data_IF_872798661044
#
_entry.id   IF_872798661044
#
_cell.length_a   1.000
_cell.length_b   1.000
_cell.length_c   1.000
_cell.angle_alpha   90.00
_cell.angle_beta   90.00
_cell.angle_gamma   90.00
#
_symmetry.space_group_name_H-M   'P 1'
#
loop_
_entity.id
_entity.type
_entity.pdbx_description
1 polymer ?
#
# COMPACT_ATOMS: atom_id res chain seq x y z
N UNK A 1 -12.08 13.36 5.06
CA UNK A 1 -11.83 13.79 4.29
C UNK A 1 -12.18 13.25 2.72
N UNK A 2 -13.20 13.31 1.67
CA UNK A 2 -13.09 12.01 0.52
C UNK A 2 -11.72 12.62 -0.32
N UNK A 3 -11.25 11.86 -0.42
CA UNK A 3 -9.93 12.02 -1.38
C UNK A 3 -10.47 11.40 -2.95
N UNK A 4 -11.43 12.09 -3.25
CA UNK A 4 -12.60 11.28 -4.61
C UNK A 4 -12.25 12.41 -5.83
N UNK A 5 -10.97 13.03 -6.00
CA UNK A 5 -10.73 13.83 -7.11
C UNK A 5 -9.33 13.83 -7.88
N UNK A 6 -8.67 13.11 -7.45
CA UNK A 6 -7.79 12.76 -8.42
C UNK A 6 -7.89 11.99 -9.34
N UNK A 7 -7.52 12.00 -10.68
CA UNK A 7 -7.49 11.10 -12.00
C UNK A 7 -5.89 9.83 -11.25
N UNK A 8 -4.79 10.56 -10.58
CA UNK A 8 -4.09 9.13 -9.50
C UNK A 8 -4.57 8.92 -8.35
N UNK A 9 -5.25 7.80 -8.27
CA UNK A 9 -6.01 6.98 -7.53
C UNK A 9 -5.07 6.72 -6.23
N UNK A 10 -5.47 7.43 -5.29
CA UNK A 10 -5.28 7.34 -3.78
C UNK A 10 -5.81 6.77 -3.07
N UNK A 11 -6.20 5.46 -1.98
CA UNK A 11 -7.25 4.92 -1.96
C UNK A 11 -7.17 4.34 -0.46
N UNK A 12 -7.69 4.82 0.22
CA UNK A 12 -8.22 4.47 1.92
C UNK A 12 -8.73 3.14 1.95
N UNK A 13 -7.90 2.43 2.34
CA UNK A 13 -8.58 0.69 2.75
C UNK A 13 -8.66 0.59 3.98
N UNK A 14 -9.54 0.70 4.37
CA UNK A 14 -10.14 0.97 6.01
C UNK A 14 -10.01 -0.99 6.48
N UNK A 15 -9.59 -1.05 7.62
CA UNK A 15 -9.85 -2.25 8.39
C UNK A 15 -9.10 -3.41 7.79
N UNK A 16 -8.08 -3.77 7.20
CA UNK A 16 -7.03 -4.72 6.15
C UNK A 16 -6.82 -5.57 7.48
N UNK A 17 -6.34 -5.50 8.58
CA UNK A 17 -6.13 -5.86 9.92
C UNK A 17 -6.88 -5.13 10.95
N UNK A 18 -7.74 -6.56 11.47
CA UNK A 18 -8.89 -6.13 12.75
C UNK A 18 -7.63 -5.70 13.55
N UNK A 19 -7.72 -5.13 15.06
CA UNK A 19 -7.33 -4.45 16.09
C UNK A 19 -6.36 -5.53 16.54
N UNK A 20 -7.48 -6.93 16.89
CA UNK A 20 -6.16 -8.15 17.59
C UNK A 20 -5.44 -8.74 16.89
N UNK A 21 -5.51 -8.47 15.21
CA UNK A 21 -4.20 -8.76 14.72
C UNK A 21 -3.02 -7.88 14.68
N UNK A 22 -3.21 -6.28 14.62
CA UNK A 22 -2.51 -5.73 14.97
C UNK A 22 -1.27 -5.81 15.91
N UNK A 23 -2.15 -5.79 17.37
CA UNK A 23 -2.04 -6.14 18.62
C UNK A 23 -0.99 -7.00 18.38
N UNK A 24 -1.15 -8.18 17.97
CA UNK A 24 -0.60 -9.27 17.82
C UNK A 24 0.64 -9.73 16.51
N UNK A 25 0.73 -8.81 16.05
CA UNK A 25 1.73 -7.98 14.68
C UNK A 25 2.93 -6.95 15.58
N UNK A 26 2.31 -6.41 16.31
CA UNK A 26 3.24 -4.95 17.68
C UNK A 26 3.72 -5.60 18.39
N UNK A 27 3.43 -6.58 19.12
CA UNK A 27 4.04 -7.32 20.19
C UNK A 27 5.06 -7.91 19.65
N UNK A 28 5.44 -8.29 18.61
CA UNK A 28 6.36 -9.37 17.88
C UNK A 28 7.33 -8.17 17.02
N UNK A 29 7.26 -6.83 16.80
CA UNK A 29 7.48 -5.71 15.81
C UNK A 29 8.58 -5.45 16.82
N UNK A 30 7.74 -5.21 17.88
CA UNK A 30 8.30 -3.84 19.54
C UNK A 30 9.51 -4.89 19.65
N UNK A 31 9.41 -6.28 19.59
CA UNK A 31 10.53 -7.44 20.78
C UNK A 31 11.30 -7.73 19.15
N UNK A 32 11.52 -6.76 18.33
CA UNK A 32 12.07 -7.34 17.06
C UNK A 32 13.78 -6.93 16.98
N UNK A 33 14.26 -7.21 16.61
CA UNK A 33 15.52 -6.83 16.32
C UNK A 33 15.57 -5.72 14.91
N UNK A 34 15.57 -4.44 15.10
CA UNK A 34 15.59 -3.85 13.53
C UNK A 34 17.27 -3.46 12.97
N UNK A 35 17.34 -3.14 11.77
CA UNK A 35 18.02 -2.90 11.11
C UNK A 35 18.41 -1.62 10.58
N UNK A 36 19.56 -1.21 10.17
CA UNK A 36 19.53 0.19 9.24
C UNK A 36 19.09 0.03 7.91
N UNK A 37 17.71 0.56 7.69
CA UNK A 37 16.91 0.64 6.20
C UNK A 37 17.51 0.95 5.26
N UNK A 38 18.49 1.61 4.96
CA UNK A 38 19.48 2.43 4.21
C UNK A 38 19.85 1.28 3.31
N UNK A 39 20.24 -0.32 3.45
CA UNK A 39 20.73 -1.33 3.38
C UNK A 39 19.47 -1.57 2.02
N UNK A 40 18.38 -1.08 2.32
CA UNK A 40 17.53 -1.94 0.97
C UNK A 40 16.91 -0.78 0.00
N UNK A 41 17.79 -0.01 0.05
CA UNK A 41 17.37 1.35 -1.33
C UNK A 41 18.97 1.18 -1.67
N UNK A 42 19.12 1.78 -3.34
CA UNK A 42 19.56 2.37 -3.70
C UNK A 42 20.79 3.38 -3.60
N UNK A 43 21.88 3.85 -3.67
CA UNK A 43 22.36 5.00 -3.73
C UNK A 43 21.92 6.10 -3.18
N UNK A 44 20.71 6.81 -4.36
CA UNK A 44 20.19 8.07 -4.00
C UNK A 44 18.96 7.97 -3.03
N UNK A 45 18.37 6.53 -2.64
CA UNK A 45 17.51 6.34 -1.78
C UNK A 45 18.43 6.60 -0.50
N UNK A 46 19.61 5.69 -0.19
CA UNK A 46 20.05 5.69 0.94
C UNK A 46 20.46 7.37 1.49
N UNK A 47 20.42 8.15 0.73
CA UNK A 47 20.98 9.84 1.12
C UNK A 47 19.90 10.51 1.86
N UNK A 48 18.48 10.17 1.45
CA UNK A 48 17.38 10.55 2.25
C UNK A 48 16.80 9.75 2.78
N UNK A 49 17.22 8.67 3.07
CA UNK A 49 16.30 7.77 4.03
C UNK A 49 17.04 7.53 5.47
N UNK A 50 16.59 7.58 6.92
CA UNK A 50 16.72 7.77 7.73
C UNK A 50 15.79 6.86 8.71
N UNK A 51 15.84 5.57 8.23
CA UNK A 51 14.48 4.82 9.45
C UNK A 51 15.24 3.57 9.72
N UNK A 52 14.71 2.23 10.54
CA UNK A 52 14.83 0.67 10.60
C UNK A 52 14.03 -0.14 9.62
N UNK A 53 14.30 -0.90 9.54
CA UNK A 53 13.86 -1.75 8.60
C UNK A 53 13.94 -3.29 9.08
N UNK A 54 12.92 -3.93 9.01
CA UNK A 54 13.26 -5.58 9.75
C UNK A 54 14.00 -6.20 8.48
N UNK A 55 14.65 -7.28 9.11
CA UNK A 55 15.32 -7.44 7.69
C UNK A 55 14.41 -8.73 6.98
N UNK A 56 14.38 -8.26 5.79
CA UNK A 56 14.11 -8.65 4.70
C UNK A 56 13.44 -10.22 4.78
N UNK A 57 14.27 -11.23 5.03
CA UNK A 57 14.76 -12.22 4.67
C UNK A 57 14.51 -13.60 6.06
N UNK A 58 14.48 -12.67 7.47
CA UNK A 58 14.17 -12.87 8.68
C UNK A 58 13.08 -13.83 8.84
N UNK A 59 12.91 -15.08 9.60
CA UNK A 59 11.53 -15.96 9.43
C UNK A 59 10.45 -14.55 9.98
N UNK A 60 10.55 -13.98 11.26
CA UNK A 60 9.73 -13.40 11.71
C UNK A 60 9.00 -12.12 9.93
N UNK A 61 10.00 -11.22 9.27
CA UNK A 61 9.33 -10.77 8.08
C UNK A 61 8.40 -11.24 7.47
N UNK A 62 8.80 -12.74 7.17
CA UNK A 62 8.26 -13.82 6.42
C UNK A 62 6.42 -14.22 6.73
N UNK A 63 6.77 -14.79 8.44
CA UNK A 63 5.24 -14.86 8.99
C UNK A 63 4.79 -13.50 9.01
N UNK A 64 4.74 -12.35 9.25
CA UNK A 64 3.75 -11.34 9.13
C UNK A 64 3.87 -10.48 8.09
N UNK A 65 4.68 -10.92 7.11
CA UNK A 65 4.16 -10.37 5.73
C UNK A 65 2.80 -12.14 4.80
N UNK A 66 3.11 -13.16 5.34
CA UNK A 66 1.92 -13.97 4.90
C UNK A 66 0.44 -13.42 5.61
N UNK A 67 0.34 -12.96 7.26
CA UNK A 67 -0.45 -12.55 7.60
C UNK A 67 -1.19 -11.18 6.93
N UNK A 68 -0.27 -10.48 6.51
CA UNK A 68 -0.68 -9.17 5.33
C UNK A 68 -1.22 -9.82 4.25
N UNK A 69 -0.59 -10.39 3.57
CA UNK A 69 -1.02 -10.85 2.02
C UNK A 69 -2.48 -12.17 2.33
N UNK A 70 -2.70 -12.69 3.65
CA UNK A 70 -3.89 -13.42 3.86
C UNK A 70 -5.27 -12.77 4.39
N UNK A 71 -4.62 -11.30 5.11
CA UNK A 71 -5.80 -9.84 5.13
C UNK A 71 -6.42 -9.46 4.03
N UNK A 72 -5.28 -9.08 3.06
CA UNK A 72 -6.01 -8.33 1.91
C UNK A 72 -6.78 -9.31 1.05
N UNK A 73 -6.57 -10.54 0.78
CA UNK A 73 -7.10 -11.77 0.20
C UNK A 73 -8.04 -11.78 0.43
N UNK A 74 -9.00 -11.23 1.73
CA UNK A 74 -10.40 -11.13 2.17
C UNK A 74 -10.81 -10.19 2.38
N UNK A 75 -10.02 -8.82 2.07
CA UNK A 75 -10.70 -7.58 2.09
C UNK A 75 -11.21 -7.50 1.05
N UNK A 76 -12.81 -6.45 0.97
CA UNK A 76 -13.79 -6.83 0.13
C UNK A 76 -13.14 -5.80 -0.91
N UNK A 77 -12.22 -4.82 -0.97
CA UNK A 77 -12.34 -3.83 -1.79
C UNK A 77 -10.84 -4.01 -2.61
N UNK A 78 -9.65 -4.41 -1.82
CA UNK A 78 -8.64 -4.58 -2.58
C UNK A 78 -8.30 -5.33 -3.82
N UNK A 79 -9.07 -6.23 -3.80
CA UNK A 79 -9.09 -6.97 -5.65
C UNK A 79 -9.53 -5.98 -6.34
N UNK A 80 -10.68 -5.29 -6.37
CA UNK A 80 -10.92 -4.14 -7.33
C UNK A 80 -9.87 -2.56 -7.47
N UNK A 81 -9.23 -2.49 -5.99
CA UNK A 81 -8.79 -1.76 -6.35
C UNK A 81 -6.95 -1.63 -6.46
N UNK A 82 -6.46 -2.70 -6.35
CA UNK A 82 -5.30 -2.97 -6.84
C UNK A 82 -5.29 -3.92 -8.32
N UNK A 83 -5.92 -4.78 -8.88
CA UNK A 83 -5.97 -5.73 -9.81
C UNK A 83 -4.87 -6.53 -9.76
N UNK A 84 -4.50 -7.44 -8.48
CA UNK A 84 -3.27 -7.48 -8.23
C UNK A 84 -2.94 -9.05 -9.38
N UNK A 85 -1.59 -8.67 -9.94
CA UNK A 85 -0.88 -9.49 -10.68
C UNK A 85 -0.44 -10.23 -10.00
N UNK A 86 0.76 -9.59 -9.07
CA UNK A 86 1.96 -10.06 -8.27
C UNK A 86 1.89 -9.01 -7.30
N UNK A 87 2.29 -9.44 -5.95
CA UNK A 87 2.75 -8.53 -5.13
C UNK A 87 4.17 -9.06 -4.24
N UNK A 88 4.75 -8.02 -4.01
CA UNK A 88 6.24 -8.42 -3.46
C UNK A 88 5.91 -8.53 -1.73
N UNK A 89 6.36 -9.69 -1.15
CA UNK A 89 6.48 -10.08 -0.30
C UNK A 89 6.38 -8.27 0.58
N UNK A 90 5.71 -8.23 2.11
CA UNK A 90 5.54 -7.24 2.75
C UNK A 90 6.57 -7.04 3.44
N UNK A 91 7.19 -5.93 3.59
CA UNK A 91 8.15 -5.52 4.59
C UNK A 91 7.92 -4.43 5.72
N UNK A 92 8.69 -4.37 6.66
CA UNK A 92 8.13 -3.69 7.91
C UNK A 92 9.49 -2.78 7.97
N UNK A 93 8.49 -1.72 8.45
CA UNK A 93 9.77 -0.62 8.79
C UNK A 93 9.75 0.08 9.92
N UNK A 94 10.08 0.98 10.63
CA UNK A 94 10.00 1.64 11.88
C UNK A 94 11.03 2.92 11.87
N UNK A 95 10.30 4.25 11.96
CA UNK A 95 10.88 5.49 12.00
C UNK A 95 10.62 5.84 13.68
N UNK A 96 11.95 6.44 13.97
CA UNK A 96 11.70 6.86 15.65
C UNK A 96 13.22 8.19 15.66
N UNK A 97 13.03 8.97 16.59
CA UNK A 97 14.23 9.33 16.99
C UNK A 97 14.65 10.03 15.64
N UNK A 98 14.03 11.13 15.24
CA UNK A 98 13.82 11.99 14.33
C UNK A 98 14.31 11.31 12.86
N UNK A 99 13.77 9.91 12.51
CA UNK A 99 13.83 9.32 11.58
C UNK A 99 12.53 9.59 10.22
N UNK A 100 13.09 9.78 9.16
CA UNK A 100 12.78 10.54 8.01
C UNK A 100 13.02 9.61 6.66
N UNK A 101 11.91 9.91 5.84
CA UNK A 101 11.90 9.39 4.22
C UNK A 101 11.91 10.60 3.74
N UNK A 102 12.71 11.24 3.14
CA UNK A 102 13.21 12.15 2.04
C UNK A 102 12.28 11.89 1.26
N UNK A 103 11.99 13.45 -0.06
CA UNK A 103 11.34 12.94 -1.24
C UNK A 103 12.28 11.86 -2.34
N UNK A 104 11.12 11.26 -2.86
CA UNK A 104 11.79 9.99 -3.92
C UNK A 104 10.28 9.81 -4.15
N UNK A 105 10.89 9.21 -5.44
CA UNK A 105 9.56 7.61 -6.29
C UNK A 105 10.06 6.28 -5.88
N UNK A 106 9.59 5.77 -5.96
CA UNK A 106 9.85 4.23 -5.85
C UNK A 106 10.76 3.97 -7.16
N UNK A 107 11.40 2.90 -7.36
CA UNK A 107 11.90 2.23 -8.16
C UNK A 107 10.88 1.27 -9.04
N UNK A 108 10.99 1.66 -10.38
CA UNK A 108 10.01 0.94 -11.33
C UNK A 108 10.06 -0.16 -11.36
N UNK A 109 10.95 -0.89 -11.01
CA UNK A 109 11.26 -2.74 -10.80
C UNK A 109 11.50 -3.31 -9.58
N UNK A 110 11.49 -4.15 -9.19
CA UNK A 110 11.86 -4.85 -8.17
C UNK A 110 11.96 -6.41 -8.80
N UNK A 111 13.41 -7.25 -8.23
CA UNK A 111 13.64 -8.24 -8.27
C UNK A 111 12.92 -9.32 -7.29
N UNK A 112 11.62 -10.22 -7.38
CA UNK A 112 11.05 -10.79 -6.43
C UNK A 112 12.13 -12.05 -5.70
N UNK A 113 11.71 -12.04 -4.45
CA UNK A 113 13.24 -12.60 -3.43
C UNK A 113 12.91 -13.99 -3.80
N UNK A 114 14.47 -14.67 -4.54
CA UNK A 114 14.51 -16.32 -4.49
C UNK A 114 13.90 -16.44 -6.25
N UNK A 115 13.76 -15.46 -6.48
CA UNK A 115 13.65 -15.64 -8.27
C UNK A 115 14.74 -14.77 -9.14
N UNK A 116 14.51 -15.20 -10.45
CA UNK A 116 15.49 -14.66 -11.64
C UNK A 116 14.53 -13.28 -11.80
N UNK A 117 13.45 -13.50 -12.09
CA UNK A 117 12.44 -12.32 -12.50
C UNK A 117 12.34 -11.19 -11.80
N UNK A 118 11.73 -10.13 -12.22
CA UNK A 118 11.61 -8.76 -11.83
C UNK A 118 9.71 -8.34 -11.78
N UNK A 119 9.49 -7.23 -10.72
CA UNK A 119 8.17 -7.38 -11.02
C UNK A 119 8.68 -5.76 -10.95
N UNK A 120 6.95 -5.41 -12.27
CA UNK A 120 6.58 -3.93 -12.02
C UNK A 120 6.05 -3.50 -11.09
N UNK A 121 6.63 -2.34 -10.25
CA UNK A 121 5.91 -1.71 -8.91
C UNK A 121 5.14 -0.27 -9.60
N UNK A 122 3.54 -1.08 -9.47
CA UNK A 122 2.60 0.17 -10.65
C UNK A 122 1.97 1.04 -9.33
N UNK A 123 1.92 0.16 -8.14
CA UNK A 123 1.40 0.68 -6.92
C UNK A 123 2.16 0.13 -5.65
N UNK A 124 2.26 1.58 -4.93
CA UNK A 124 2.64 1.28 -3.20
C UNK A 124 1.59 1.13 -2.52
N UNK A 125 2.01 0.73 -1.19
CA UNK A 125 0.88 0.36 0.24
C UNK A 125 2.03 0.72 1.00
N UNK A 126 1.32 1.07 1.76
CA UNK A 126 1.69 1.12 3.12
C UNK A 126 -0.09 1.15 4.30
N UNK A 127 0.75 -0.24 5.12
CA UNK A 127 -0.33 -0.32 6.06
C UNK A 127 -0.03 -0.18 7.03
N UNK A 128 -0.65 0.93 7.94
CA UNK A 128 -0.06 1.36 9.88
C UNK A 128 -0.21 0.03 10.81
N UNK A 129 0.87 0.56 11.72
CA UNK A 129 0.60 -0.52 12.79
C UNK A 129 0.36 0.18 13.73
N UNK A 130 0.87 1.70 13.81
CA UNK A 130 0.18 2.19 15.14
C UNK A 130 -0.87 3.22 15.05
N UNK A 131 -1.31 3.68 16.13
CA UNK A 131 -2.24 4.68 15.64
C UNK A 131 -2.02 5.66 16.28
N UNK A 132 -2.31 6.77 15.10
CA UNK A 132 -2.00 8.25 14.96
C UNK A 132 -1.30 9.37 16.13
N UNK A 133 -1.93 8.47 17.55
CA UNK A 133 -1.12 9.33 18.70
C UNK A 133 -0.32 8.60 19.46
N UNK A 134 0.08 7.66 18.78
CA UNK A 134 1.72 6.76 19.43
C UNK A 134 2.20 7.70 18.82
N UNK A 135 2.52 8.78 17.93
CA UNK A 135 4.08 9.25 17.25
C UNK A 135 3.38 10.64 17.01
N UNK A 136 4.67 11.66 16.93
CA UNK A 136 4.20 13.18 16.05
C UNK A 136 5.17 13.00 15.08
N UNK A 137 4.81 13.90 13.96
CA UNK A 137 5.59 13.31 12.83
C UNK A 137 5.09 12.50 11.77
N UNK A 138 5.99 12.13 11.45
CA UNK A 138 5.72 10.53 10.17
C UNK A 138 4.79 10.50 9.39
N UNK A 139 4.04 11.92 8.72
CA UNK A 139 3.14 11.63 8.13
C UNK A 139 3.72 10.93 6.61
N UNK A 140 2.99 10.35 5.73
CA UNK A 140 3.29 9.83 4.64
C UNK A 140 2.49 11.27 4.05
N UNK A 141 3.40 12.03 2.94
CA UNK A 141 2.86 12.78 2.15
C UNK A 141 3.30 12.28 0.71
N UNK A 142 2.14 12.44 -0.11
CA UNK A 142 2.36 12.22 -1.43
C UNK A 142 1.97 13.28 -2.06
N UNK A 143 2.55 13.75 -3.22
CA UNK A 143 2.62 14.83 -3.62
C UNK A 143 1.68 14.37 -5.14
N UNK A 144 0.68 15.11 -5.66
CA UNK A 144 0.68 15.13 -7.18
C UNK A 144 0.36 16.50 -8.13
N UNK A 145 -0.32 16.69 -8.90
CA UNK A 145 -0.65 17.72 -10.00
C UNK A 145 -1.60 18.55 -8.96
N UNK A 146 -2.51 18.50 -7.63
CA UNK A 146 -3.30 19.16 -6.92
C UNK A 146 -2.61 19.74 -5.75
N UNK A 147 -1.66 18.76 -5.32
CA UNK A 147 -0.75 19.63 -4.30
C UNK A 147 -0.35 17.89 -3.40
N UNK A 148 -0.15 18.50 -1.97
CA UNK A 148 0.47 17.49 -0.97
C UNK A 148 -0.51 17.06 -0.37
N UNK A 149 -0.71 16.06 -0.59
CA UNK A 149 -2.02 15.03 0.24
C UNK A 149 -0.97 14.42 1.75
N UNK A 150 -1.53 14.80 3.07
CA UNK A 150 -1.02 14.06 4.18
C UNK A 150 -1.84 12.44 4.32
N UNK A 151 -0.83 12.27 4.43
CA UNK A 151 -1.60 10.78 5.17
C UNK A 151 -1.25 10.22 6.48
N UNK A 152 -1.97 10.18 7.51
CA UNK A 152 -1.68 9.78 8.68
C UNK A 152 -3.22 8.55 9.41
N UNK A 153 -2.83 7.18 9.02
CA UNK A 153 -4.48 6.37 9.47
C UNK A 153 -3.84 5.92 10.83
N UNK A 154 -5.14 5.17 11.29
CA UNK A 154 -5.24 4.67 11.93
C UNK A 154 -4.65 3.06 11.83
N UNK A 155 -4.13 2.25 13.11
CA UNK A 155 -3.57 1.07 12.83
C UNK A 155 -4.53 0.09 12.09
N UNK A 156 -3.94 -0.73 11.68
CA UNK A 156 -4.69 -1.66 10.77
C UNK A 156 -5.63 -1.30 9.25
N UNK A 157 -5.37 0.00 9.40
CA UNK A 157 -5.04 0.66 7.88
C UNK A 157 -4.36 0.52 6.88
N UNK A 158 -4.76 0.74 5.27
CA UNK A 158 -4.14 1.27 4.59
C UNK A 158 -3.62 1.72 3.58
N UNK A 159 -3.01 2.68 3.19
CA UNK A 159 -3.05 3.45 1.55
C UNK A 159 -2.74 3.10 0.77
N UNK A 160 -3.33 3.00 -0.57
CA UNK A 160 -2.79 2.20 -1.84
C UNK A 160 -2.11 3.72 -2.70
N UNK A 161 -1.72 3.87 -3.51
CA UNK A 161 -1.26 5.22 -4.25
C UNK A 161 -0.02 4.61 -5.42
N UNK A 162 -0.25 5.38 -6.45
CA UNK A 162 0.60 4.70 -8.08
C UNK A 162 2.49 5.38 -7.49
N UNK A 163 3.10 3.94 -7.96
CA UNK A 163 4.57 3.97 -7.59
C UNK A 163 4.81 5.19 -7.75
N UNK A 164 4.71 6.05 -8.65
CA UNK A 164 5.18 6.70 -9.69
C UNK A 164 5.12 8.35 -8.99
N UNK A 165 4.13 8.37 -7.96
CA UNK A 165 4.15 9.39 -6.89
C UNK A 165 4.95 9.67 -6.47
N UNK A 166 5.38 10.99 -6.50
CA UNK A 166 6.72 11.69 -5.74
C UNK A 166 6.42 12.09 -4.19
N UNK A 167 6.72 11.05 -3.16
CA UNK A 167 6.51 10.83 -1.79
C UNK A 167 7.51 11.19 -0.46
N UNK A 168 7.07 11.39 0.50
CA UNK A 168 8.64 11.58 2.06
C UNK A 168 7.66 10.79 3.05
N UNK A 169 8.13 10.62 4.22
CA UNK A 169 7.82 10.77 5.63
C UNK A 169 8.50 11.57 6.30
N UNK A 170 7.85 12.31 6.88
CA UNK A 170 8.35 13.89 7.58
C UNK A 170 9.05 12.72 8.61
N UNK A 171 10.06 13.65 9.80
CA UNK A 171 10.37 13.14 10.63
C UNK A 171 9.17 12.84 11.63
N UNK A 172 9.53 12.00 12.41
CA UNK A 172 9.41 10.89 13.69
C UNK A 172 9.48 11.95 14.89
N UNK A 173 9.09 13.07 15.54
CA UNK A 173 9.63 13.89 16.38
C UNK A 173 9.60 13.02 18.01
N UNK A 174 8.66 12.06 18.23
CA UNK A 174 8.27 11.39 19.39
C UNK A 174 7.61 9.93 18.53
N UNK A 175 7.94 9.26 19.86
CA UNK A 175 6.94 7.94 19.10
C UNK A 175 7.90 7.15 18.31
N UNK A 176 7.28 6.39 18.03
CA UNK A 176 7.71 5.62 17.02
C UNK A 176 6.75 5.20 15.67
N UNK A 177 6.99 5.35 14.64
CA UNK A 177 6.04 4.76 13.46
C UNK A 177 6.20 3.71 12.96
N UNK A 178 5.63 2.18 13.51
CA UNK A 178 5.61 1.36 12.53
C UNK A 178 4.52 0.95 11.45
N UNK A 179 5.15 0.61 10.40
CA UNK A 179 4.27 0.48 9.75
C UNK A 179 4.63 -0.85 8.51
N UNK A 180 3.83 -1.47 7.90
CA UNK A 180 4.26 -2.56 6.72
C UNK A 180 3.85 -1.87 5.90
N UNK A 181 4.94 -2.11 4.53
CA UNK A 181 4.96 -1.50 3.21
C UNK A 181 5.16 -2.70 2.37
N UNK A 182 4.77 -2.22 0.81
CA UNK A 182 4.60 -3.22 -0.57
C UNK A 182 4.57 -2.92 -1.81
N UNK A 183 4.90 -3.38 -2.83
CA UNK A 183 4.58 -3.01 -4.42
C UNK A 183 3.96 -4.51 -4.74
N UNK A 184 2.92 -3.59 -5.96
CA UNK A 184 2.14 -4.67 -6.34
C UNK A 184 2.22 -4.49 -7.78
N UNK A 185 2.42 -5.52 -8.80
CA UNK A 185 1.92 -5.18 -9.83
C UNK A 185 0.46 -5.77 -10.45
N UNK A 186 0.04 -4.48 -10.85
CA UNK A 186 -1.36 -4.63 -11.07
C UNK A 186 -1.33 -5.56 -12.63
N UNK A 187 -2.37 -6.40 -12.84
CA UNK A 187 -3.18 -7.05 -14.14
C UNK A 187 -3.40 -5.58 -14.93
N UNK A 188 -4.07 -4.18 -14.59
CA UNK A 188 -4.38 -2.85 -15.72
C UNK A 188 -2.77 -1.52 -14.98
N UNK A 189 -1.81 -1.70 -15.88
CA UNK A 189 -0.96 -1.10 -15.91
C UNK A 189 -0.97 0.42 -15.44
N UNK A 190 -2.01 1.28 -16.34
CA UNK A 190 -2.60 2.27 -16.55
C UNK A 190 -3.39 3.24 -15.44
N UNK A 191 -3.01 3.91 -14.70
CA UNK A 191 -3.89 4.46 -13.18
C UNK A 191 -5.24 4.65 -13.57
N UNK A 192 -5.42 5.26 -14.96
CA UNK A 192 -6.53 5.94 -15.23
C UNK A 192 -7.57 5.02 -15.89
N UNK A 193 -7.12 4.16 -16.71
CA UNK A 193 -7.57 2.72 -16.62
C UNK A 193 -7.86 1.68 -15.33
N UNK A 194 -7.09 2.25 -14.34
CA UNK A 194 -7.29 0.94 -13.14
C UNK A 194 -8.58 1.92 -12.03
N UNK A 195 -8.28 3.21 -11.96
CA UNK A 195 -9.31 3.88 -11.83
C UNK A 195 -10.82 3.69 -12.52
N UNK A 196 -10.61 3.86 -13.38
CA UNK A 196 -12.37 3.38 -13.83
C UNK A 196 -12.67 2.29 -13.70
N UNK A 197 -12.04 1.19 -13.96
CA UNK A 197 -12.21 -0.32 -13.25
C UNK A 197 -12.93 -0.19 -11.72
N UNK A 198 -12.36 0.40 -10.71
CA UNK A 198 -12.77 0.61 -9.50
C UNK A 198 -13.81 1.36 -9.16
N UNK A 199 -14.09 2.72 -9.20
CA UNK A 199 -14.88 3.28 -10.00
C UNK A 199 -16.37 2.59 -10.49
N UNK A 200 -16.28 1.99 -11.57
CA UNK A 200 -17.52 1.48 -12.30
C UNK A 200 -17.88 -0.17 -11.43
N UNK A 201 -16.92 -0.76 -10.71
CA UNK A 201 -16.59 -2.00 -9.90
C UNK A 201 -17.51 -1.45 -8.72
N UNK A 202 -17.22 -0.06 -7.81
CA UNK A 202 -18.06 0.54 -6.75
C UNK A 202 -19.89 0.71 -7.42
N UNK A 203 -19.67 1.40 -8.05
CA UNK A 203 -21.36 1.22 -8.61
C UNK A 203 -21.77 -0.29 -8.69
N UNK A 204 -21.85 -0.62 -9.40
CA UNK A 204 -22.19 -2.58 -9.60
C UNK A 204 -22.15 -2.74 -8.08
N UNK A 205 -21.40 -2.75 -7.31
CA UNK A 205 -21.68 -3.31 -5.85
C UNK A 205 -22.85 -2.47 -5.31
N UNK A 206 -22.69 -1.11 -5.25
CA UNK A 206 -23.91 -0.48 -4.53
C UNK A 206 -25.14 -0.75 -5.13
N UNK A 207 -25.47 -1.45 -6.70
CA UNK A 207 -26.74 -1.48 -7.31
C UNK A 207 -27.09 -2.66 -6.84
N UNK A 208 -26.16 -3.78 -6.79
CA UNK A 208 -26.36 -5.20 -6.45
C UNK A 208 -26.77 -4.83 -5.12
N UNK A 209 -26.23 -4.45 -3.88
CA UNK A 209 -26.90 -4.26 -2.77
C UNK A 209 -28.71 -3.63 -2.71
N UNK A 210 -28.91 -3.01 -3.75
CA UNK A 210 -30.45 -2.74 -4.01
C UNK A 210 -31.02 -3.96 -4.71
N UNK A 211 -30.35 -4.67 -5.11
CA UNK A 211 -31.11 -5.72 -6.17
C UNK A 211 -30.56 -5.95 -7.06
N UNK A 212 -30.65 -7.02 -7.80
CA UNK A 212 -29.54 -6.80 -9.04
C UNK A 212 -30.58 -7.49 -10.38
N UNK A 213 -30.76 -6.30 -11.52
CA UNK A 213 -31.55 -6.08 -12.26
C UNK A 213 -30.79 -6.20 -13.97
N UNK A 214 -31.56 -6.30 -15.00
CA UNK A 214 -30.63 -6.07 -16.65
C UNK A 214 -29.46 -4.99 -16.33
N UNK A 215 -30.02 -4.02 -16.02
CA UNK A 215 -28.70 -2.95 -16.20
C UNK A 215 -27.75 -3.09 -15.19
N UNK A 216 -27.83 -3.62 -13.77
CA UNK A 216 -26.64 -4.52 -13.08
C UNK A 216 -25.85 -5.23 -13.66
N UNK A 217 -26.63 -6.22 -14.52
CA UNK A 217 -25.75 -7.73 -15.43
C UNK A 217 -25.10 -6.57 -16.31
N UNK A 218 -25.79 -5.56 -17.55
CA UNK A 218 -25.44 -5.07 -18.23
C UNK A 218 -23.81 -4.27 -18.14
N UNK A 219 -24.27 -3.46 -16.40
CA UNK A 219 -22.83 -2.79 -16.18
C UNK A 219 -21.55 -3.86 -16.13
N UNK A 220 -22.30 -5.20 -15.09
CA UNK A 220 -20.74 -5.85 -14.97
C UNK A 220 -20.35 -6.47 -15.85
N UNK A 221 -20.92 -6.74 -17.16
CA UNK A 221 -20.44 -7.43 -18.43
C UNK A 221 -19.61 -6.41 -19.28
N UNK A 222 -20.00 -4.97 -18.85
CA UNK A 222 -18.86 -3.75 -19.35
C UNK A 222 -17.74 -3.91 -18.30
N UNK A 223 -17.69 -3.92 -17.08
CA UNK A 223 -16.54 -3.73 -16.53
C UNK A 223 -15.79 -4.96 -16.97
N UNK A 224 -16.06 -6.23 -17.23
CA UNK A 224 -15.42 -7.41 -17.43
C UNK A 224 -14.69 -7.39 -18.50
N UNK A 225 -15.44 -6.94 -19.62
CA UNK A 225 -15.09 -6.78 -21.19
C UNK A 225 -14.17 -5.72 -21.04
N UNK A 226 -13.99 -4.36 -20.58
CA UNK A 226 -12.65 -3.50 -20.04
C UNK A 226 -11.67 -3.84 -19.29
N UNK A 227 -12.02 -5.05 -18.52
CA UNK A 227 -10.79 -5.45 -17.85
C UNK A 227 -10.18 -6.72 -18.80
N UNK A 228 -10.40 -7.63 -19.60
CA UNK A 228 -9.97 -8.18 -20.30
C UNK A 228 -9.61 -7.26 -21.73
N UNK A 229 -9.92 -6.33 -21.99
CA UNK A 229 -9.37 -5.24 -22.72
C UNK A 229 -7.90 -4.73 -22.53
N UNK A 230 -7.74 -4.53 -20.91
CA UNK A 230 -6.92 -3.50 -20.22
C UNK A 230 -5.90 -4.62 -19.31
N UNK A 231 -6.12 -5.87 -19.25
CA UNK A 231 -5.53 -6.68 -18.38
C UNK A 231 -4.14 -7.05 -19.59
N UNK A 232 -2.89 -6.67 -18.80
CA UNK A 232 -1.50 -7.33 -19.02
C UNK A 232 -1.73 -9.01 -18.83
N UNK A 233 -1.97 -9.92 -19.78
CA UNK A 233 -1.97 -11.28 -19.55
C UNK A 233 0.16 -11.82 -18.91
#
# INVERSE_FOLDING_TARGET
MCIRDSPIMMLHLEQVLPPEQVAAMRAQLDAADWTDGRATVGPQGARVKRNEQLPEHSPLARQLGQGVLAALSRHPRYFSAALPRRTVPPLFNCYRGGGEYGFHVDGAVRQMPGAADYLRTDLSATLFLCEPEEYEGGELIVSDTYGEHEVKLPAGDMILYPSSSLHRVTPVTRGARICSFFWIQSLVRDDARRATLYELDQVIMRLRARGEDAETLALANHYHNLLRMWADA
#
